data_IF_995782084194
#
_entry.id   IF_995782084194
#
_cell.length_a   1.000
_cell.length_b   1.000
_cell.length_c   1.000
_cell.angle_alpha   90.00
_cell.angle_beta   90.00
_cell.angle_gamma   90.00
#
_symmetry.space_group_name_H-M   'P 1'
#
loop_
_entity.id
_entity.type
_entity.pdbx_description
1 polymer ?
#
# COMPACT_ATOMS: atom_id res chain seq x y z
N UNK A 1 -0.46 -5.23 -2.84
CA UNK A 1 0.57 -5.85 -2.26
C UNK A 1 -0.32 -6.80 -0.83
N UNK A 2 0.44 -7.93 -0.76
CA UNK A 2 -0.27 -8.65 0.09
C UNK A 2 0.84 -8.08 1.98
N UNK A 3 1.59 -7.47 1.48
CA UNK A 3 2.92 -7.03 2.84
C UNK A 3 2.14 -5.99 3.47
N UNK A 4 2.21 -6.24 4.53
CA UNK A 4 1.46 -4.95 5.44
C UNK A 4 2.70 -4.25 6.04
N UNK A 5 1.80 -2.73 5.43
CA UNK A 5 3.13 -1.18 5.51
C UNK A 5 3.76 -1.29 7.11
N UNK A 6 2.90 -1.60 7.91
CA UNK A 6 3.55 -1.63 9.37
C UNK A 6 4.59 -2.27 9.38
N UNK A 7 4.62 -3.45 9.82
CA UNK A 7 5.83 -4.41 9.90
C UNK A 7 6.02 -5.47 9.40
N UNK A 8 5.48 -5.92 8.58
CA UNK A 8 5.49 -6.28 7.19
C UNK A 8 4.58 -8.10 7.43
N UNK A 9 3.91 -8.21 8.00
CA UNK A 9 3.05 -9.43 8.17
C UNK A 9 2.28 -9.63 6.80
N UNK A 10 1.75 -10.87 6.42
CA UNK A 10 0.67 -10.83 5.64
C UNK A 10 -0.70 -10.77 5.95
N UNK A 11 -0.96 -9.64 4.91
CA UNK A 11 -2.49 -8.86 5.16
C UNK A 11 -3.09 -10.07 4.09
N UNK A 12 -4.21 -10.78 4.94
CA UNK A 12 -4.83 -12.28 5.04
C UNK A 12 -6.40 -12.69 4.86
N UNK A 13 -6.80 -11.43 5.64
CA UNK A 13 -7.88 -11.62 5.95
C UNK A 13 -8.93 -10.32 5.15
N UNK A 14 -10.03 -11.36 4.43
CA UNK A 14 -10.48 -9.75 3.58
C UNK A 14 -12.65 -9.83 3.70
N UNK A 15 -12.61 -9.70 4.32
CA UNK A 15 -13.90 -8.92 4.84
C UNK A 15 -14.84 -8.50 3.67
N UNK A 16 -16.03 -9.71 3.13
CA UNK A 16 -17.05 -9.61 2.04
C UNK A 16 -17.26 -8.03 1.58
N UNK A 17 -18.44 -7.74 2.68
CA UNK A 17 -19.60 -6.60 2.81
C UNK A 17 -18.68 -5.43 2.56
N UNK A 18 -17.60 -5.19 3.72
CA UNK A 18 -17.03 -3.88 3.50
C UNK A 18 -15.84 -3.47 2.43
N UNK A 19 -15.86 -4.78 1.76
CA UNK A 19 -14.59 -4.70 1.29
C UNK A 19 -12.86 -4.38 1.82
N UNK A 20 -13.06 -4.42 2.98
CA UNK A 20 -11.45 -4.46 4.17
C UNK A 20 -10.71 -5.58 3.93
N UNK A 21 -9.92 -5.51 3.74
CA UNK A 21 -8.10 -6.02 3.35
C UNK A 21 -7.63 -6.22 5.44
N UNK A 22 -7.75 -6.81 6.39
CA UNK A 22 -7.23 -6.71 7.79
C UNK A 22 -5.61 -7.72 8.14
N UNK A 23 -5.13 -6.73 8.47
CA UNK A 23 -3.76 -7.53 8.56
C UNK A 23 -3.84 -7.96 10.37
N UNK A 24 -3.42 -9.70 10.28
CA UNK A 24 -3.84 -10.10 11.69
C UNK A 24 -2.96 -9.70 12.76
N UNK A 25 -1.80 -9.58 12.67
CA UNK A 25 -0.80 -9.14 13.72
C UNK A 25 -1.31 -7.76 14.56
N UNK A 26 -1.83 -7.01 13.90
CA UNK A 26 -1.91 -5.39 14.72
C UNK A 26 -3.60 -5.00 14.13
N UNK A 27 -3.89 -5.47 13.19
CA UNK A 27 -5.24 -5.00 13.05
C UNK A 27 -5.21 -3.99 12.11
N UNK A 28 -4.07 -3.35 11.35
CA UNK A 28 -4.21 -2.64 10.38
C UNK A 28 -5.26 -3.12 9.46
N UNK A 29 -6.69 -2.24 9.14
CA UNK A 29 -7.25 -2.52 8.18
C UNK A 29 -7.21 -1.67 6.80
N UNK A 30 -7.44 -2.10 5.64
CA UNK A 30 -7.08 -1.21 4.23
C UNK A 30 -8.43 -1.41 3.46
N UNK A 31 -8.96 -0.20 3.30
CA UNK A 31 -10.08 -0.52 2.37
C UNK A 31 -9.67 -0.69 0.61
N UNK A 32 -9.96 -1.62 0.02
CA UNK A 32 -9.53 -2.47 -1.31
C UNK A 32 -10.10 -1.58 -2.45
N UNK A 33 -11.63 -0.93 -1.85
CA UNK A 33 -12.22 -0.41 -3.07
C UNK A 33 -11.66 1.32 -3.05
N UNK A 34 -11.05 1.72 -2.34
CA UNK A 34 -10.57 3.22 -2.05
C UNK A 34 -8.56 2.90 -1.98
N UNK A 35 -8.40 2.06 -3.13
CA UNK A 35 -6.92 2.09 -3.21
C UNK A 35 -6.16 1.67 -2.08
N UNK A 36 -6.57 0.70 -1.20
CA UNK A 36 -6.46 0.16 -0.10
C UNK A 36 -5.58 1.26 1.08
N UNK A 37 -6.32 2.12 1.19
CA UNK A 37 -6.32 3.34 2.13
C UNK A 37 -6.33 2.93 3.26
N UNK A 38 -5.48 2.92 4.78
CA UNK A 38 -5.93 2.80 5.50
C UNK A 38 -6.71 3.56 6.36
N UNK A 39 -7.87 2.65 6.61
CA UNK A 39 -8.60 2.69 7.73
C UNK A 39 -9.14 2.90 9.00
N UNK A 40 -8.24 1.81 9.68
CA UNK A 40 -7.74 1.24 11.05
C UNK A 40 -6.45 0.77 11.34
N UNK A 41 -6.32 1.08 12.78
CA UNK A 41 -4.72 0.21 13.34
C UNK A 41 -3.47 1.23 12.72
N UNK A 42 -1.92 0.55 12.93
CA UNK A 42 -0.96 1.16 12.99
C UNK A 42 -0.52 1.47 11.56
N UNK A 43 -0.69 0.97 10.50
CA UNK A 43 -0.01 1.01 9.18
C UNK A 43 -0.38 2.38 9.08
N UNK A 44 0.56 3.15 8.79
CA UNK A 44 0.40 4.20 8.08
C UNK A 44 0.63 4.95 6.45
N UNK A 45 0.19 4.00 5.70
CA UNK A 45 0.30 4.45 4.55
C UNK A 45 -0.41 2.63 3.60
N UNK A 46 -1.09 3.22 2.80
CA UNK A 46 -2.06 2.24 1.60
C UNK A 46 -0.75 1.16 1.08
N UNK A 47 -1.76 -0.44 1.23
CA UNK A 47 -1.05 -1.13 0.69
C UNK A 47 -0.78 -0.82 -1.14
N UNK A 48 0.59 -0.79 -1.30
CA UNK A 48 0.90 -0.53 -2.99
C UNK A 48 0.36 -1.27 -3.88
N UNK A 49 -0.49 -0.70 -5.40
CA UNK A 49 -1.70 -1.31 -5.89
C UNK A 49 -0.25 -1.99 -7.40
N UNK A 50 -0.52 -3.07 -7.38
CA UNK A 50 0.19 -3.92 -8.97
C UNK A 50 -0.87 -3.59 -9.87
N UNK A 51 -0.62 -2.67 -11.09
CA UNK A 51 -1.66 -2.35 -12.45
C UNK A 51 -1.46 -3.62 -13.11
N UNK A 52 -2.55 -4.10 -13.06
CA UNK A 52 -2.49 -5.35 -13.70
C UNK A 52 -3.62 -5.20 -14.80
N UNK A 53 -3.66 -5.98 -16.53
CA UNK A 53 -4.15 -5.90 -17.39
C UNK A 53 -4.65 -7.24 -17.88
N UNK A 54 -5.49 -7.82 -18.87
CA UNK A 54 -5.77 -9.08 -19.91
C UNK A 54 -5.17 -8.78 -20.64
N UNK A 55 -4.17 -9.84 -20.76
CA UNK A 55 -3.34 -9.99 -22.44
C UNK A 55 -4.27 -10.54 -23.45
N UNK A 56 -3.94 -10.74 -24.62
CA UNK A 56 -4.53 -11.07 -26.31
C UNK A 56 -5.09 -12.67 -25.79
N UNK A 57 -4.48 -13.34 -25.01
CA UNK A 57 -5.00 -14.89 -24.60
C UNK A 57 -5.92 -15.06 -23.63
N UNK A 58 -6.42 -13.94 -22.95
CA UNK A 58 -7.17 -13.73 -21.60
C UNK A 58 -6.90 -13.90 -20.57
N UNK A 59 -5.13 -14.28 -20.19
CA UNK A 59 -4.63 -13.81 -18.48
C UNK A 59 -4.58 -12.53 -18.22
N UNK A 60 -4.14 -12.87 -16.82
CA UNK A 60 -4.22 -11.49 -15.97
C UNK A 60 -2.44 -11.51 -16.07
N UNK A 61 -1.95 -10.03 -16.49
CA UNK A 61 -0.67 -9.81 -16.49
C UNK A 61 -0.03 -8.33 -15.71
N UNK A 62 0.80 -8.47 -15.09
CA UNK A 62 1.31 -7.16 -14.21
C UNK A 62 2.31 -6.34 -15.99
N UNK A 63 1.04 -5.04 -16.00
CA UNK A 63 1.38 -3.87 -16.83
C UNK A 63 2.91 -3.22 -16.44
N UNK A 64 3.54 -3.29 -15.47
CA UNK A 64 4.72 -2.58 -14.40
C UNK A 64 4.70 -2.86 -13.21
N UNK A 65 5.87 -2.37 -12.93
CA UNK A 65 6.36 -2.76 -11.20
C UNK A 65 5.40 -1.90 -10.72
N UNK A 66 5.59 -1.87 -9.09
CA UNK A 66 4.46 -1.56 -8.44
C UNK A 66 5.38 0.10 -8.23
N UNK A 67 4.63 0.93 -8.02
CA UNK A 67 4.97 2.61 -7.96
C UNK A 67 5.19 2.96 -6.77
N UNK A 68 5.18 2.15 -5.97
CA UNK A 68 5.91 2.68 -4.24
C UNK A 68 6.52 1.41 -3.88
N UNK A 69 7.25 1.64 -2.65
CA UNK A 69 7.84 0.34 -1.77
C UNK A 69 6.76 -0.65 -1.51
N UNK A 70 7.47 -1.56 -1.42
CA UNK A 70 6.69 -2.42 -0.76
C UNK A 70 6.75 -2.92 1.26
N UNK A 71 5.85 -3.22 1.55
CA UNK A 71 5.90 -3.44 2.88
C UNK A 71 6.64 -2.12 4.13
N UNK A 72 7.08 -2.25 4.79
CA UNK A 72 7.23 -1.17 6.27
C UNK A 72 8.36 -0.20 5.72
N UNK A 73 8.09 1.42 5.94
CA UNK A 73 8.97 2.03 5.88
C UNK A 73 10.23 1.80 5.98
N UNK A 74 11.12 2.78 5.36
CA UNK A 74 12.42 2.55 5.63
C UNK A 74 12.91 4.17 5.37
N UNK A 75 14.31 4.35 6.04
CA UNK A 75 14.52 6.06 6.19
C UNK A 75 14.83 6.67 4.96
N UNK A 76 15.42 5.85 3.62
CA UNK A 76 14.97 7.15 2.68
C UNK A 76 13.72 6.84 1.56
N UNK A 77 12.83 5.74 2.15
CA UNK A 77 11.55 6.33 1.23
C UNK A 77 11.18 7.56 0.63
N UNK A 78 11.27 8.43 1.79
CA UNK A 78 10.55 9.69 1.57
C UNK A 78 11.66 10.80 0.16
N UNK A 79 13.57 10.52 0.93
CA UNK A 79 13.43 10.95 0.02
C UNK A 79 13.98 10.80 -1.65
N UNK A 80 13.27 9.85 -2.01
CA UNK A 80 13.38 9.09 -3.11
C UNK A 80 11.78 10.23 -3.92
N UNK A 81 11.32 10.52 -3.31
CA UNK A 81 9.99 11.52 -3.92
C UNK A 81 10.51 12.84 -4.34
N UNK A 82 11.51 13.62 -4.06
CA UNK A 82 12.22 14.42 -4.68
C UNK A 82 12.98 14.57 -6.32
N UNK A 83 12.90 13.22 -6.63
CA UNK A 83 13.34 13.39 -8.03
C UNK A 83 12.36 12.47 -9.07
N UNK A 84 11.18 12.49 -8.78
CA UNK A 84 10.15 11.98 -9.66
C UNK A 84 8.71 12.82 -9.52
N UNK A 85 8.86 13.15 -8.29
CA UNK A 85 6.98 13.74 -8.32
C UNK A 85 7.15 14.94 -7.45
N UNK A 86 7.04 16.28 -7.94
CA UNK A 86 6.99 17.31 -7.18
C UNK A 86 6.22 17.82 -6.79
N UNK A 87 5.09 16.97 -6.32
CA UNK A 87 3.90 17.93 -5.67
C UNK A 87 3.84 17.14 -3.88
N UNK A 88 4.22 16.43 -3.56
CA UNK A 88 3.77 15.95 -2.32
C UNK A 88 4.74 16.14 -0.95
N UNK A 89 5.65 17.55 -1.65
CA UNK A 89 6.37 17.68 -0.06
C UNK A 89 5.41 18.38 1.13
N UNK A 90 4.52 18.51 1.31
CA UNK A 90 3.51 18.37 2.34
C UNK A 90 3.74 17.54 3.97
N UNK A 91 4.66 18.42 4.48
CA UNK A 91 4.32 17.89 5.91
C UNK A 91 5.31 16.77 6.55
N UNK A 92 6.13 16.40 6.91
CA UNK A 92 7.24 15.79 7.98
C UNK A 92 7.87 16.85 9.08
N UNK A 93 7.95 18.17 8.64
CA UNK A 93 8.78 18.69 9.56
C UNK A 93 7.56 18.64 11.56
N UNK A 94 8.19 18.52 11.92
CA UNK A 94 7.75 18.24 13.49
C UNK A 94 6.83 17.16 14.40
N UNK A 95 7.57 16.36 14.24
CA UNK A 95 7.19 15.03 15.31
C UNK A 95 8.21 14.08 16.02
N UNK A 96 9.32 14.89 16.53
CA UNK A 96 9.83 14.10 17.22
C UNK A 96 8.45 13.26 18.61
#
# INVERSE_FOLDING_TARGET
SKICTHVGCPVALYEQHTHHLLCPCHQSTFDVSDGAKVVFGPAARPLPQLPITVDDEGYLVAQRDFTEPIGPSFWERLNHIDDEHPESSARTEDRA
#
